data_IF_641724227495
#
_entry.id   IF_641724227495
#
_cell.length_a   1.000
_cell.length_b   1.000
_cell.length_c   1.000
_cell.angle_alpha   90.00
_cell.angle_beta   90.00
_cell.angle_gamma   90.00
#
_symmetry.space_group_name_H-M   'P 1'
#
loop_
_entity.id
_entity.type
_entity.pdbx_description
1 polymer ?
#
# COMPACT_ATOMS: atom_id res chain seq x y z
N UNK A 1 -11.23 -13.16 -5.08
CA UNK A 1 -10.21 -11.79 -5.94
C UNK A 1 -8.87 -12.24 -5.15
N UNK A 2 -7.73 -11.92 -6.07
CA UNK A 2 -6.49 -12.07 -5.06
C UNK A 2 -6.05 -10.44 -5.04
N UNK A 3 -5.60 -10.01 -3.89
CA UNK A 3 -4.92 -8.98 -3.70
C UNK A 3 -3.29 -9.39 -3.41
N UNK A 4 -2.32 -8.79 -4.06
CA UNK A 4 -0.92 -8.64 -4.36
C UNK A 4 -0.13 -7.19 -3.77
N UNK A 5 0.48 -7.58 -2.94
CA UNK A 5 1.27 -6.49 -2.31
C UNK A 5 2.54 -6.46 -2.47
N UNK A 6 3.50 -5.63 -3.10
CA UNK A 6 4.84 -5.76 -3.75
C UNK A 6 5.20 -4.69 -2.40
N UNK A 7 6.39 -4.54 -2.37
CA UNK A 7 6.92 -4.17 -0.59
C UNK A 7 8.67 -4.07 -1.52
N UNK A 8 9.30 -2.62 -1.54
CA UNK A 8 10.20 -2.13 -2.32
C UNK A 8 10.66 -0.91 -1.76
N UNK A 9 12.50 -1.32 -1.22
CA UNK A 9 13.04 -0.33 -1.02
C UNK A 9 13.07 0.83 -2.04
N UNK A 10 14.02 1.97 -1.49
CA UNK A 10 14.35 2.72 -1.87
C UNK A 10 15.44 2.95 -3.36
N UNK A 11 15.79 1.82 -3.94
CA UNK A 11 16.59 1.37 -4.96
C UNK A 11 15.55 0.73 -5.84
N UNK A 12 14.36 0.73 -5.34
CA UNK A 12 13.10 -0.09 -6.68
C UNK A 12 13.61 -1.29 -6.20
N UNK A 13 14.04 -1.96 -5.48
CA UNK A 13 14.28 -3.44 -5.41
C UNK A 13 13.14 -4.33 -4.31
N UNK A 14 12.87 -5.21 -4.60
CA UNK A 14 11.60 -6.11 -4.05
C UNK A 14 12.43 -6.31 -3.03
N UNK A 15 11.85 -6.06 -1.60
CA UNK A 15 12.36 -6.89 -0.03
C UNK A 15 11.22 -7.78 -0.18
N UNK A 16 10.00 -7.96 -0.53
CA UNK A 16 8.82 -8.44 -0.04
C UNK A 16 7.58 -8.66 -0.81
N UNK A 17 6.89 -9.70 -0.76
CA UNK A 17 5.54 -9.52 -1.47
C UNK A 17 4.80 -10.46 -0.89
N UNK A 18 3.61 -10.27 -0.59
CA UNK A 18 2.65 -10.85 0.29
C UNK A 18 1.39 -10.46 -0.87
N UNK A 19 0.98 -12.17 -1.18
CA UNK A 19 -0.16 -12.37 -1.38
C UNK A 19 -1.28 -13.09 -0.67
N UNK A 20 -2.61 -12.62 -1.08
CA UNK A 20 -3.70 -12.97 -0.54
C UNK A 20 -4.96 -13.22 -1.21
N UNK A 21 -5.48 -14.29 -0.84
CA UNK A 21 -6.49 -15.04 -1.86
C UNK A 21 -7.65 -14.71 -1.30
N UNK A 22 -8.35 -13.22 -1.38
CA UNK A 22 -10.16 -12.67 -0.90
C UNK A 22 -11.23 -12.58 -1.38
N UNK A 23 -12.04 -14.03 -0.64
CA UNK A 23 -13.36 -13.50 -0.81
C UNK A 23 -14.05 -12.54 -1.32
N UNK A 24 -13.82 -11.44 -1.88
CA UNK A 24 -14.49 -10.04 -1.70
C UNK A 24 -15.62 -10.56 -3.56
N UNK A 25 -16.48 -10.04 -3.31
CA UNK A 25 -17.30 -9.83 -4.46
C UNK A 25 -17.65 -8.37 -5.40
N UNK A 26 -16.62 -7.50 -4.49
CA UNK A 26 -16.73 -6.24 -4.64
C UNK A 26 -15.09 -6.18 -5.58
N UNK A 27 -14.41 -5.70 -6.64
CA UNK A 27 -13.71 -4.82 -6.58
C UNK A 27 -13.10 -3.83 -5.53
N UNK A 28 -13.83 -3.23 -5.11
CA UNK A 28 -13.95 -1.85 -4.61
C UNK A 28 -13.19 -2.67 -2.96
N UNK A 29 -13.75 -3.45 -2.12
CA UNK A 29 -13.63 -4.13 -1.38
C UNK A 29 -12.33 -4.96 -1.56
N UNK A 30 -12.25 -5.31 -2.23
CA UNK A 30 -10.75 -6.22 -2.90
C UNK A 30 -9.43 -4.62 -2.73
N UNK A 31 -9.29 -3.49 -3.51
CA UNK A 31 -8.43 -2.45 -3.52
C UNK A 31 -8.13 -1.80 -2.32
N UNK A 32 -9.07 -1.31 -1.42
CA UNK A 32 -9.35 -1.35 -0.09
C UNK A 32 -8.54 -2.48 0.92
N UNK A 33 -8.67 -3.73 0.37
CA UNK A 33 -8.08 -4.93 1.58
C UNK A 33 -6.72 -4.63 1.22
N UNK A 34 -5.92 -4.65 -0.27
CA UNK A 34 -4.89 -4.47 -0.56
C UNK A 34 -3.86 -3.48 0.08
N UNK A 35 -4.65 -2.34 -0.06
CA UNK A 35 -4.14 -1.09 0.66
C UNK A 35 -3.98 -1.53 2.52
N UNK A 36 -4.85 -1.80 3.05
CA UNK A 36 -5.24 -1.85 4.25
C UNK A 36 -3.61 -2.96 4.35
N UNK A 37 -3.76 -4.35 3.95
CA UNK A 37 -2.25 -5.15 3.81
C UNK A 37 -0.83 -3.84 3.74
N UNK A 38 -1.36 -3.28 2.90
CA UNK A 38 0.45 -2.46 2.67
C UNK A 38 1.00 -2.09 3.81
N UNK A 39 -0.67 -1.26 4.41
CA UNK A 39 -0.22 -0.53 5.58
C UNK A 39 0.52 -1.59 7.39
N UNK A 40 -0.42 -3.00 7.29
CA UNK A 40 -0.17 -4.16 7.83
C UNK A 40 1.70 -4.08 7.62
N UNK A 41 1.62 -4.89 6.59
CA UNK A 41 3.54 -4.79 6.26
C UNK A 41 4.05 -3.89 6.61
N UNK A 42 4.10 -3.12 6.25
CA UNK A 42 4.80 -1.66 6.82
C UNK A 42 5.02 -1.58 7.94
N UNK A 43 4.06 -1.86 8.64
CA UNK A 43 4.34 -1.49 10.34
C UNK A 43 4.76 -2.62 11.00
N UNK A 44 4.27 -4.06 10.65
CA UNK A 44 5.45 -5.30 10.82
C UNK A 44 6.70 -5.52 10.49
N UNK A 45 7.25 -4.67 9.32
CA UNK A 45 8.17 -4.02 9.05
C UNK A 45 9.09 -3.16 9.75
N UNK A 46 8.56 -2.59 10.17
CA UNK A 46 8.84 -1.34 11.56
C UNK A 46 9.17 -0.17 10.67
N UNK A 47 8.61 0.28 9.23
CA UNK A 47 8.77 1.64 8.68
C UNK A 47 7.59 2.59 9.16
N UNK A 48 8.29 3.94 9.39
CA UNK A 48 7.68 5.18 9.73
C UNK A 48 7.07 5.64 8.95
N UNK A 49 8.03 5.63 7.50
CA UNK A 49 7.47 6.07 6.23
C UNK A 49 7.46 5.66 4.94
N UNK A 50 5.91 5.39 4.86
CA UNK A 50 6.09 4.52 3.30
C UNK A 50 5.20 5.60 2.21
N UNK A 51 5.28 5.07 1.06
CA UNK A 51 4.60 5.30 -0.03
C UNK A 51 3.90 3.99 -0.61
N UNK A 52 2.64 4.76 -0.54
CA UNK A 52 1.69 3.59 -0.98
C UNK A 52 0.81 3.72 -2.58
N UNK A 53 1.28 2.73 -3.45
CA UNK A 53 0.75 3.40 -4.91
C UNK A 53 -0.10 2.19 -5.02
N UNK A 54 -1.23 2.66 -6.14
CA UNK A 54 -2.35 2.27 -6.06
C UNK A 54 -2.88 2.37 -7.86
N UNK A 55 -3.30 1.85 -8.69
CA UNK A 55 -4.13 2.59 -10.13
C UNK A 55 -5.47 2.36 -10.06
N UNK A 56 -5.99 2.61 -8.71
CA UNK A 56 -7.67 2.77 -8.20
C UNK A 56 -7.00 4.25 -7.82
N UNK A 57 -7.87 5.03 -8.60
CA UNK A 57 -8.01 6.48 -8.24
C UNK A 57 -9.09 6.69 -6.92
N UNK A 58 -10.57 5.65 -6.96
CA UNK A 58 -11.31 6.04 -5.67
C UNK A 58 -10.78 5.06 -4.66
N UNK A 59 -9.48 4.11 -4.29
CA UNK A 59 -8.76 3.52 -3.23
C UNK A 59 -7.90 5.08 -2.93
N UNK A 60 -6.98 5.31 -4.28
CA UNK A 60 -6.58 6.52 -3.36
C UNK A 60 -7.41 7.33 -2.89
N UNK A 61 -8.64 7.89 -3.09
CA UNK A 61 -8.91 8.80 -2.69
C UNK A 61 -9.72 8.76 -1.54
N UNK A 62 -10.19 7.35 -1.01
CA UNK A 62 -11.17 7.10 -0.20
C UNK A 62 -10.11 6.84 1.08
N UNK A 63 -8.95 6.20 0.67
CA UNK A 63 -7.89 6.30 1.81
C UNK A 63 -7.50 7.22 2.70
N UNK A 64 -6.99 8.28 1.45
CA UNK A 64 -7.47 9.62 1.86
C UNK A 64 -7.90 10.32 2.84
N UNK A 65 -8.94 9.75 3.71
CA UNK A 65 -9.80 10.18 4.77
C UNK A 65 -8.58 11.27 5.88
N UNK A 66 -8.85 12.60 5.72
CA UNK A 66 -8.61 13.50 6.54
C UNK A 66 -7.41 13.48 7.40
N UNK A 67 -6.37 12.78 6.69
CA UNK A 67 -4.89 13.63 6.84
C UNK A 67 -4.05 13.60 5.72
N UNK A 68 -4.37 15.10 5.59
CA UNK A 68 -3.36 15.82 4.95
C UNK A 68 -1.36 15.41 5.26
N UNK A 69 -0.58 14.95 4.59
CA UNK A 69 0.84 15.28 4.62
C UNK A 69 0.95 15.06 3.19
N UNK A 70 0.58 16.47 2.39
CA UNK A 70 1.28 16.86 1.35
C UNK A 70 2.83 16.71 1.60
N UNK A 71 3.73 16.82 1.06
CA UNK A 71 5.05 17.05 0.78
C UNK A 71 6.05 15.90 1.75
N UNK A 72 7.11 15.06 0.94
CA UNK A 72 8.10 14.92 0.65
C UNK A 72 9.29 15.61 1.44
N UNK A 73 9.84 15.26 2.35
CA UNK A 73 11.21 15.91 2.43
C UNK A 73 12.06 14.21 3.34
N UNK A 74 12.66 13.93 2.19
CA UNK A 74 14.40 13.61 2.40
C UNK A 74 14.19 12.90 3.30
N UNK A 75 13.45 11.64 3.36
CA UNK A 75 13.96 10.59 4.18
C UNK A 75 13.68 9.16 2.71
N UNK A 76 14.38 8.22 2.28
CA UNK A 76 13.71 7.34 1.28
C UNK A 76 13.04 6.70 1.68
N UNK A 77 11.77 6.67 0.67
CA UNK A 77 10.36 6.32 1.33
C UNK A 77 10.45 4.35 0.54
N UNK A 78 9.46 3.72 1.46
CA UNK A 78 9.64 2.16 1.30
C UNK A 78 8.22 2.47 0.44
N UNK A 79 8.36 1.85 -1.12
CA UNK A 79 7.06 1.52 -1.86
C UNK A 79 6.31 0.37 -1.72
N UNK A 80 5.08 0.39 -1.39
CA UNK A 80 4.20 -0.71 -1.80
C UNK A 80 3.18 -0.34 -2.74
N UNK A 81 3.29 -1.05 -3.56
CA UNK A 81 2.07 -1.03 -5.17
C UNK A 81 1.29 -2.67 -5.24
N UNK A 82 0.45 -2.15 -5.11
CA UNK A 82 -0.55 -3.70 -5.93
C UNK A 82 -2.28 -2.99 -6.50
#
# INVERSE_FOLDING_TARGET
MCTTVVARNHLGEVIRIHTARLGFSDVLCGEAAACCLAVSVALELGFKFILVESDSRIVINLSMGQRHIGRLRTMSPFVLSF
#
